data_IF_307785193513
#
_entry.id   IF_307785193513
#
_cell.length_a   1.000
_cell.length_b   1.000
_cell.length_c   1.000
_cell.angle_alpha   90.00
_cell.angle_beta   90.00
_cell.angle_gamma   90.00
#
_symmetry.space_group_name_H-M   'P 1'
#
loop_
_entity.id
_entity.type
_entity.pdbx_description
1 polymer ?
#
# COMPACT_ATOMS: atom_id res chain seq x y z
N UNK A 1 4.77 3.91 -6.09
CA UNK A 1 5.94 3.78 -4.92
C UNK A 1 6.31 3.24 -3.84
N UNK A 2 4.78 2.90 -3.02
CA UNK A 2 5.18 1.76 -1.52
C UNK A 2 5.04 0.93 -2.29
N UNK A 3 4.00 0.17 -3.10
CA UNK A 3 4.43 -1.25 -3.95
C UNK A 3 5.76 -0.98 -4.65
N UNK A 4 6.33 -0.62 -5.10
CA UNK A 4 7.11 -0.38 -6.36
C UNK A 4 8.61 -0.04 -5.14
N UNK A 5 8.53 0.14 -4.39
CA UNK A 5 9.95 -0.42 -3.31
C UNK A 5 9.77 -1.74 -2.52
N UNK A 6 8.42 -2.29 -2.34
CA UNK A 6 8.52 -3.58 -1.54
C UNK A 6 8.70 -4.84 -3.10
N UNK A 7 8.27 -4.64 -4.58
CA UNK A 7 9.01 -4.84 -5.65
C UNK A 7 10.30 -4.61 -5.73
N UNK A 8 11.04 -4.14 -5.42
CA UNK A 8 12.46 -4.12 -5.19
C UNK A 8 12.92 -4.28 -3.71
N UNK A 9 12.48 -4.66 -3.44
CA UNK A 9 12.99 -5.54 -2.00
C UNK A 9 14.38 -6.36 -2.13
N UNK A 10 14.59 -7.17 -3.43
CA UNK A 10 15.41 -7.96 -3.67
C UNK A 10 16.69 -7.01 -4.13
N UNK A 11 16.75 -5.96 -4.60
CA UNK A 11 17.37 -4.92 -5.44
C UNK A 11 18.14 -4.37 -3.86
N UNK A 12 17.08 -3.46 -3.04
CA UNK A 12 17.62 -2.61 -1.49
C UNK A 12 18.43 -3.53 -0.89
N UNK A 13 18.18 -4.87 -0.49
CA UNK A 13 18.67 -5.84 0.05
C UNK A 13 19.87 -6.22 -0.54
N UNK A 14 20.63 -6.28 -1.66
CA UNK A 14 21.68 -6.28 -2.43
C UNK A 14 22.77 -5.10 -2.33
N UNK A 15 22.08 -3.81 -2.49
CA UNK A 15 22.53 -2.51 -2.35
C UNK A 15 22.64 -2.22 -1.01
N UNK A 16 22.55 -2.67 0.26
CA UNK A 16 22.56 -2.19 1.79
C UNK A 16 23.43 -3.18 2.28
N UNK A 17 23.28 -4.52 1.45
CA UNK A 17 24.62 -5.55 1.87
C UNK A 17 26.11 -5.30 1.42
N UNK A 18 26.19 -4.47 0.34
CA UNK A 18 27.28 -4.28 -0.66
C UNK A 18 27.85 -3.01 -0.03
N UNK A 19 27.08 -2.21 0.74
CA UNK A 19 27.35 -0.58 0.93
C UNK A 19 27.34 -0.30 2.09
N UNK A 20 28.32 0.07 3.05
CA UNK A 20 28.86 0.27 4.00
C UNK A 20 27.95 1.55 4.80
N UNK A 21 27.84 2.43 3.66
CA UNK A 21 26.99 3.37 4.11
C UNK A 21 25.58 3.10 4.16
N UNK A 22 24.99 2.31 3.51
CA UNK A 22 23.37 1.99 3.29
C UNK A 22 23.04 1.35 4.20
N UNK A 23 24.16 0.33 4.64
CA UNK A 23 23.79 -1.20 5.85
C UNK A 23 23.20 -0.64 7.05
N UNK A 24 22.72 0.40 7.41
CA UNK A 24 21.88 1.09 8.49
C UNK A 24 20.62 0.87 8.23
N UNK A 25 19.90 1.24 6.68
CA UNK A 25 18.93 1.55 6.48
C UNK A 25 18.34 -0.10 5.68
N UNK A 26 19.23 -1.01 6.34
CA UNK A 26 18.14 -2.37 5.41
C UNK A 26 17.39 -2.60 6.58
N UNK A 27 16.06 -2.60 5.62
CA UNK A 27 15.08 -3.10 6.85
C UNK A 27 14.92 -4.85 6.86
N UNK A 28 14.80 -5.28 7.97
CA UNK A 28 14.11 -6.61 8.07
C UNK A 28 13.30 -7.33 7.76
N UNK A 29 13.18 -8.74 7.82
CA UNK A 29 12.38 -9.27 6.87
C UNK A 29 11.04 -9.16 7.58
N UNK A 30 10.75 -8.87 8.78
CA UNK A 30 10.00 -8.31 9.47
C UNK A 30 8.88 -6.92 9.04
N UNK A 31 10.21 -6.27 9.38
CA UNK A 31 10.01 -4.94 8.33
C UNK A 31 9.23 -4.83 7.30
N UNK A 32 10.08 -5.60 5.66
CA UNK A 32 9.62 -5.99 4.95
C UNK A 32 8.24 -7.03 4.64
N UNK A 33 7.71 -7.61 5.31
CA UNK A 33 6.72 -8.33 5.79
C UNK A 33 5.19 -7.61 6.13
N UNK A 34 6.26 -6.81 7.27
CA UNK A 34 4.55 -5.60 7.56
C UNK A 34 4.23 -4.41 6.54
N UNK A 35 5.76 -4.42 5.58
CA UNK A 35 5.17 -3.20 4.35
C UNK A 35 4.01 -4.03 3.56
N UNK A 36 4.25 -5.22 3.27
CA UNK A 36 3.40 -5.99 2.29
C UNK A 36 2.34 -6.17 2.66
N UNK A 37 2.22 -6.65 4.24
CA UNK A 37 0.49 -6.18 4.81
C UNK A 37 -0.12 -4.94 4.51
N UNK A 38 0.90 -3.97 4.77
CA UNK A 38 0.17 -2.54 4.58
C UNK A 38 -0.31 -2.10 3.23
N UNK A 39 0.34 -2.62 2.41
CA UNK A 39 0.16 -2.40 0.72
C UNK A 39 -1.31 -3.39 0.84
N UNK A 40 -1.42 -4.18 1.10
CA UNK A 40 -2.43 -5.21 0.97
C UNK A 40 -3.93 -4.95 1.53
N UNK A 41 -3.94 -3.63 3.00
CA UNK A 41 -4.59 -2.99 2.76
C UNK A 41 -5.22 -2.06 2.16
N UNK A 42 -3.77 -1.07 1.95
CA UNK A 42 -4.12 0.02 1.06
C UNK A 42 -4.16 -0.05 -0.42
N UNK A 43 -4.00 -0.79 -0.78
CA UNK A 43 -4.54 -1.39 -2.77
C UNK A 43 -5.48 -1.23 -2.42
N UNK A 44 -6.90 -1.98 -2.08
CA UNK A 44 -8.53 -1.92 -2.37
C UNK A 44 -8.95 -0.40 -2.14
N UNK A 45 -8.24 0.16 -0.60
CA UNK A 45 -8.40 1.78 -0.98
C UNK A 45 -8.72 2.83 -1.49
N UNK A 46 -7.12 2.51 -2.10
CA UNK A 46 -6.71 3.19 -3.27
C UNK A 46 -7.67 2.96 -4.33
N UNK A 47 -7.85 2.14 -4.47
CA UNK A 47 -8.98 1.70 -6.08
C UNK A 47 -10.15 1.99 -5.75
N UNK A 48 -10.57 2.27 -4.56
CA UNK A 48 -12.19 2.81 -4.52
C UNK A 48 -11.83 4.92 -4.33
N UNK A 49 -10.92 4.76 -3.65
CA UNK A 49 -10.88 6.17 -3.99
C UNK A 49 -10.28 6.58 -5.55
N UNK A 50 -10.16 5.80 -6.34
CA UNK A 50 -9.41 6.73 -7.27
C UNK A 50 -10.72 6.30 -8.05
N UNK A 51 -11.64 5.33 -8.31
CA UNK A 51 -13.33 5.18 -8.51
C UNK A 51 -13.73 6.54 -8.25
N UNK A 52 -14.05 6.77 -6.79
CA UNK A 52 -15.04 7.86 -6.38
C UNK A 52 -13.98 9.37 -6.44
N UNK A 53 -12.95 9.69 -6.69
CA UNK A 53 -11.59 10.42 -7.64
C UNK A 53 -12.40 10.71 -8.80
N UNK A 54 -13.03 9.76 -9.72
CA UNK A 54 -13.09 10.18 -11.44
C UNK A 54 -14.35 10.83 -11.33
N UNK A 55 -15.29 10.89 -10.57
CA UNK A 55 -16.48 11.54 -10.88
C UNK A 55 -16.88 13.10 -9.94
N UNK A 56 -16.61 13.88 -10.17
CA UNK A 56 -16.91 15.21 -9.89
C UNK A 56 -18.30 14.94 -8.83
N UNK A 57 -19.11 14.58 -9.42
CA UNK A 57 -19.95 13.99 -8.33
C UNK A 57 -20.92 12.72 -8.83
N UNK A 58 -20.09 11.61 -7.27
CA UNK A 58 -21.03 10.54 -7.88
C UNK A 58 -22.23 10.52 -7.33
N UNK A 59 -22.81 10.06 -8.03
CA UNK A 59 -24.68 9.17 -7.44
C UNK A 59 -24.54 8.70 -6.51
N UNK A 60 -25.43 8.67 -5.40
CA UNK A 60 -25.76 7.98 -4.45
C UNK A 60 -25.39 6.43 -4.69
N UNK A 61 -25.79 5.89 -5.80
CA UNK A 61 -25.95 4.33 -6.03
C UNK A 61 -24.70 4.11 -6.47
N UNK A 62 -23.68 5.21 -6.49
CA UNK A 62 -22.37 4.90 -7.02
C UNK A 62 -21.29 4.94 -5.89
N UNK A 63 -21.69 5.92 -5.20
CA UNK A 63 -20.95 6.04 -3.97
C UNK A 63 -20.83 5.39 -2.92
N UNK A 64 -22.59 5.15 -2.40
CA UNK A 64 -22.61 4.46 -0.59
C UNK A 64 -22.42 3.00 -1.04
N UNK A 65 -21.88 2.55 -2.09
CA UNK A 65 -21.80 0.57 -2.17
C UNK A 65 -20.05 1.09 -1.54
N UNK A 66 -19.45 1.96 -2.53
CA UNK A 66 -17.80 2.45 -2.21
C UNK A 66 -17.49 2.67 -0.61
N UNK A 67 -18.34 3.26 -0.27
CA UNK A 67 -18.38 3.53 1.00
C UNK A 67 -18.58 2.60 2.31
N UNK A 68 -19.42 1.85 1.58
CA UNK A 68 -19.56 1.10 3.22
C UNK A 68 -18.85 -0.10 2.62
N UNK A 69 -18.38 -0.38 1.76
CA UNK A 69 -16.68 -1.01 1.33
C UNK A 69 -16.01 -0.98 1.89
N UNK A 70 -15.13 0.98 1.89
CA UNK A 70 -14.22 0.70 2.57
C UNK A 70 -14.35 1.58 4.11
N UNK A 71 -15.56 1.28 4.98
CA UNK A 71 -15.85 1.45 5.98
C UNK A 71 -15.62 -0.02 6.45
N UNK A 72 -16.29 -1.54 5.74
CA UNK A 72 -16.14 -2.59 6.14
C UNK A 72 -14.20 -3.18 6.20
N UNK A 73 -14.28 -2.65 5.31
CA UNK A 73 -12.29 -2.90 4.96
C UNK A 73 -11.54 -2.29 6.07
N UNK A 74 -11.83 -1.13 6.32
CA UNK A 74 -11.36 -0.43 7.63
C UNK A 74 -11.42 -0.93 8.78
N UNK A 75 -12.49 -1.22 9.28
CA UNK A 75 -12.59 -1.98 10.52
C UNK A 75 -11.99 -3.44 10.72
N UNK A 76 -11.35 -4.11 9.56
CA UNK A 76 -10.72 -5.14 9.82
C UNK A 76 -9.69 -5.00 10.30
N UNK A 77 -9.10 -4.25 10.04
CA UNK A 77 -7.74 -3.97 10.45
C UNK A 77 -7.56 -3.48 11.80
#
# INVERSE_FOLDING_TARGET
>A
MFQQAIQLRKYCNHFCENNSEAAKYQPSSAEWDQASNVMQLLFPLSKATNILCTYKYPSPNKALPLYIFLMKHSKKV
#
